data_IF_089239813141
#
_entry.id   IF_089239813141
#
_cell.length_a   1.000
_cell.length_b   1.000
_cell.length_c   1.000
_cell.angle_alpha   90.00
_cell.angle_beta   90.00
_cell.angle_gamma   90.00
#
_symmetry.space_group_name_H-M   'P 1'
#
loop_
_entity.id
_entity.type
_entity.pdbx_description
1 polymer ?
#
# COMPACT_ATOMS: atom_id res chain seq x y z
N UNK A 1 -73.20 -68.12 -42.68
CA UNK A 1 -74.56 -67.46 -43.72
C UNK A 1 -73.28 -66.00 -44.38
N UNK A 2 -72.98 -66.28 -45.29
CA UNK A 2 -72.30 -65.74 -46.59
C UNK A 2 -73.51 -64.51 -47.00
N UNK A 3 -73.18 -63.53 -47.67
CA UNK A 3 -71.53 -62.32 -48.26
C UNK A 3 -71.69 -60.97 -47.56
N UNK A 4 -70.75 -60.41 -47.75
CA UNK A 4 -70.22 -59.64 -48.64
C UNK A 4 -71.07 -58.14 -49.12
N UNK A 5 -71.00 -57.21 -49.96
CA UNK A 5 -69.19 -56.42 -49.94
C UNK A 5 -69.53 -54.53 -49.79
N UNK A 6 -68.07 -54.05 -50.42
CA UNK A 6 -67.58 -52.93 -51.12
C UNK A 6 -68.33 -51.62 -49.92
N UNK A 7 -67.22 -50.75 -50.52
CA UNK A 7 -66.23 -49.70 -51.16
C UNK A 7 -65.34 -48.85 -50.47
N UNK A 8 -64.06 -49.06 -50.49
CA UNK A 8 -63.17 -48.38 -51.14
C UNK A 8 -63.57 -46.35 -50.97
N UNK A 9 -62.44 -45.91 -50.12
CA UNK A 9 -61.60 -44.89 -50.89
C UNK A 9 -60.24 -44.54 -49.81
N UNK A 10 -59.23 -44.66 -50.28
CA UNK A 10 -58.11 -44.10 -49.86
C UNK A 10 -58.14 -42.20 -49.61
N UNK A 11 -57.16 -42.06 -48.34
CA UNK A 11 -56.12 -41.68 -48.59
C UNK A 11 -55.05 -41.82 -47.15
N UNK A 12 -53.65 -41.38 -47.33
CA UNK A 12 -53.12 -41.63 -46.25
C UNK A 12 -53.02 -40.51 -45.44
N UNK A 13 -52.45 -40.14 -44.52
CA UNK A 13 -51.23 -39.64 -43.79
C UNK A 13 -50.69 -39.80 -42.49
N UNK A 14 -50.30 -40.68 -41.72
CA UNK A 14 -49.22 -40.02 -41.01
C UNK A 14 -49.66 -39.94 -39.22
N UNK A 15 -49.47 -41.03 -38.24
CA UNK A 15 -49.40 -41.26 -36.76
C UNK A 15 -47.90 -39.87 -36.83
N UNK A 16 -48.13 -38.92 -35.88
CA UNK A 16 -47.23 -38.52 -35.10
C UNK A 16 -47.94 -38.32 -33.33
N UNK A 17 -47.76 -39.02 -32.57
CA UNK A 17 -47.98 -39.10 -31.40
C UNK A 17 -46.65 -37.83 -30.76
N UNK A 18 -46.90 -36.82 -30.18
CA UNK A 18 -45.89 -35.82 -29.26
C UNK A 18 -45.68 -36.56 -27.99
N UNK A 19 -44.60 -36.53 -27.50
CA UNK A 19 -44.53 -37.68 -26.18
C UNK A 19 -43.90 -36.25 -25.52
N UNK A 20 -43.52 -35.98 -24.33
CA UNK A 20 -43.47 -35.21 -22.99
C UNK A 20 -42.31 -34.66 -23.78
N UNK A 21 -41.77 -33.54 -23.18
CA UNK A 21 -40.67 -33.05 -23.04
C UNK A 21 -40.68 -31.87 -22.42
N UNK A 22 -40.12 -32.09 -21.20
CA UNK A 22 -40.06 -30.76 -19.86
C UNK A 22 -38.72 -30.92 -19.70
N UNK A 23 -38.05 -30.48 -20.77
CA UNK A 23 -36.68 -29.94 -20.60
C UNK A 23 -36.51 -28.12 -20.08
N UNK A 24 -35.44 -27.80 -19.34
CA UNK A 24 -34.63 -26.84 -19.09
C UNK A 24 -35.96 -25.54 -18.70
N UNK A 25 -36.11 -25.68 -17.38
CA UNK A 25 -36.57 -24.63 -16.19
C UNK A 25 -35.39 -24.36 -15.75
N UNK A 26 -34.87 -23.20 -16.29
CA UNK A 26 -33.99 -22.22 -15.35
C UNK A 26 -32.59 -22.74 -15.03
N UNK A 27 -31.59 -22.46 -16.02
CA UNK A 27 -30.07 -22.48 -15.34
C UNK A 27 -30.05 -20.79 -15.06
N UNK A 28 -30.84 -20.34 -13.94
CA UNK A 28 -30.47 -18.90 -13.88
C UNK A 28 -30.19 -18.60 -12.29
N UNK A 29 -29.41 -19.87 -11.87
CA UNK A 29 -29.18 -19.52 -10.23
C UNK A 29 -27.42 -19.09 -10.96
N UNK A 30 -27.06 -18.72 -11.73
CA UNK A 30 -26.15 -17.84 -11.60
C UNK A 30 -26.27 -16.42 -11.76
N UNK A 31 -25.58 -15.37 -11.31
CA UNK A 31 -25.35 -14.20 -11.48
C UNK A 31 -26.57 -13.83 -10.24
N UNK A 32 -26.57 -13.69 -8.97
CA UNK A 32 -26.80 -12.84 -7.92
C UNK A 32 -26.72 -13.65 -6.39
N UNK A 33 -25.40 -13.22 -5.78
CA UNK A 33 -25.34 -12.91 -4.69
C UNK A 33 -23.86 -11.96 -4.20
N UNK A 34 -23.96 -10.77 -3.96
CA UNK A 34 -22.85 -9.91 -3.44
C UNK A 34 -21.26 -10.12 -3.38
N UNK A 35 -21.27 -10.58 -4.27
CA UNK A 35 -19.41 -10.70 -5.00
C UNK A 35 -19.15 -9.34 -5.46
N UNK A 36 -19.81 -8.05 -5.79
CA UNK A 36 -19.81 -6.84 -5.83
C UNK A 36 -19.48 -5.76 -5.09
N UNK A 37 -18.11 -5.25 -4.90
CA UNK A 37 -17.68 -3.95 -4.25
C UNK A 37 -16.73 -4.13 -3.46
N UNK A 38 -16.58 -5.36 -2.41
CA UNK A 38 -15.70 -5.51 -1.31
C UNK A 38 -14.42 -6.40 -1.39
N UNK A 39 -14.30 -6.70 -3.18
CA UNK A 39 -13.19 -7.43 -4.12
C UNK A 39 -11.90 -6.10 -4.35
N UNK A 40 -12.62 -4.34 -3.81
CA UNK A 40 -11.86 -4.00 -4.74
C UNK A 40 -10.46 -3.49 -3.73
N UNK A 41 -11.08 -3.00 -2.38
CA UNK A 41 -9.66 -2.36 -1.04
C UNK A 41 -8.25 -3.83 -1.98
N UNK A 42 -7.30 -2.85 -1.55
CA UNK A 42 -6.06 -2.90 -1.85
C UNK A 42 -5.21 -3.23 0.18
N UNK A 43 -6.26 -2.81 0.82
CA UNK A 43 -6.32 -2.85 2.60
C UNK A 43 -6.75 -3.98 3.06
N UNK A 44 -5.77 -4.45 4.12
CA UNK A 44 -5.78 -6.29 4.77
C UNK A 44 -6.90 -5.61 5.71
N UNK A 45 -7.02 -5.26 6.53
CA UNK A 45 -8.06 -4.05 6.95
C UNK A 45 -9.58 -4.10 6.83
N UNK A 46 -9.62 -4.13 5.13
CA UNK A 46 -11.15 -4.10 5.18
C UNK A 46 -11.21 -5.21 4.42
N UNK A 47 -10.81 -6.29 4.72
CA UNK A 47 -11.25 -7.82 4.12
C UNK A 47 -11.36 -8.62 5.16
N UNK A 48 -12.58 -9.29 5.09
CA UNK A 48 -12.92 -10.82 6.16
C UNK A 48 -11.90 -11.56 5.96
N UNK A 49 -11.73 -12.23 6.76
CA UNK A 49 -10.25 -13.36 7.05
C UNK A 49 -11.16 -14.80 5.50
N UNK A 50 -12.19 -14.64 4.91
CA UNK A 50 -12.08 -15.67 3.82
C UNK A 50 -11.98 -15.26 2.46
N UNK A 51 -12.55 -13.74 2.50
CA UNK A 51 -11.62 -12.68 1.30
C UNK A 51 -10.17 -13.17 1.20
N UNK A 52 -9.55 -13.06 2.56
CA UNK A 52 -7.84 -13.03 2.10
C UNK A 52 -7.51 -14.45 1.77
N UNK A 53 -8.23 -15.27 2.25
CA UNK A 53 -8.32 -17.14 1.72
C UNK A 53 -8.24 -17.00 0.35
N UNK A 54 -9.64 -16.38 0.07
CA UNK A 54 -9.51 -16.60 -1.46
C UNK A 54 -8.74 -15.91 -2.44
N UNK A 55 -8.31 -14.65 -1.74
CA UNK A 55 -6.97 -13.49 -2.77
C UNK A 55 -6.08 -14.49 -2.77
N UNK A 56 -5.62 -14.98 -1.96
CA UNK A 56 -4.40 -15.84 -1.59
C UNK A 56 -4.16 -16.94 -2.51
N UNK A 57 -5.17 -17.60 -2.40
CA UNK A 57 -5.44 -19.09 -2.98
C UNK A 57 -5.63 -18.54 -4.56
N UNK A 58 -6.01 -17.15 -5.19
CA UNK A 58 -6.39 -16.65 -6.41
C UNK A 58 -4.73 -16.19 -6.92
N UNK A 59 -4.09 -16.41 -6.28
CA UNK A 59 -2.65 -15.41 -6.96
C UNK A 59 -2.22 -14.27 -6.17
N UNK A 60 -2.84 -13.91 -4.93
CA UNK A 60 -2.45 -12.67 -4.13
C UNK A 60 -1.19 -13.13 -3.14
N UNK A 61 0.15 -12.59 -3.97
CA UNK A 61 1.18 -12.97 -2.70
C UNK A 61 2.31 -12.34 -2.19
N UNK A 62 1.52 -11.10 -2.34
CA UNK A 62 2.45 -9.78 -1.96
C UNK A 62 1.65 -9.14 -0.69
N UNK A 63 2.32 -8.63 0.50
CA UNK A 63 1.92 -8.07 1.33
C UNK A 63 2.89 -6.69 1.58
N UNK A 64 2.12 -5.21 1.60
CA UNK A 64 3.35 -4.47 1.72
C UNK A 64 2.95 -3.90 3.32
N UNK A 65 4.04 -3.99 4.13
CA UNK A 65 3.76 -3.65 5.61
C UNK A 65 4.17 -1.89 5.42
N UNK A 66 3.61 -0.72 5.32
CA UNK A 66 3.16 -0.14 5.91
C UNK A 66 4.21 0.87 7.16
N UNK A 67 5.22 1.69 7.27
CA UNK A 67 5.81 1.87 8.02
C UNK A 67 5.80 3.56 8.19
N UNK A 68 5.15 4.21 8.88
CA UNK A 68 5.02 5.42 9.36
C UNK A 68 5.92 6.09 10.42
N UNK A 69 4.75 6.32 11.89
CA UNK A 69 5.45 7.05 12.71
C UNK A 69 4.74 8.63 12.81
N UNK A 70 4.88 8.83 14.46
CA UNK A 70 4.13 10.28 14.77
C UNK A 70 5.21 11.30 15.22
N UNK A 71 5.24 12.15 14.59
CA UNK A 71 6.66 13.02 15.32
C UNK A 71 6.44 14.68 14.58
N UNK A 72 6.87 15.34 15.39
CA UNK A 72 6.98 16.81 14.76
C UNK A 72 7.62 16.80 13.45
N UNK A 73 7.03 18.00 12.90
CA UNK A 73 6.85 18.53 11.39
C UNK A 73 6.70 19.95 10.70
N UNK A 74 7.54 21.09 11.68
CA UNK A 74 7.51 22.15 11.97
C UNK A 74 6.02 22.56 12.48
N UNK A 75 5.76 24.03 12.37
CA UNK A 75 4.52 24.36 13.09
C UNK A 75 3.50 24.47 12.34
N UNK A 76 2.97 23.97 10.94
CA UNK A 76 2.35 23.94 9.53
C UNK A 76 1.64 22.30 9.56
N UNK A 77 2.75 21.09 9.89
CA UNK A 77 2.44 20.27 9.34
C UNK A 77 1.88 19.36 10.43
N UNK A 78 0.67 19.03 10.21
CA UNK A 78 0.16 17.43 11.36
C UNK A 78 1.46 16.51 11.71
N UNK A 79 1.11 16.38 12.84
CA UNK A 79 2.04 14.57 13.23
C UNK A 79 2.25 13.84 12.82
N UNK A 80 0.50 13.14 12.33
CA UNK A 80 0.45 12.15 11.74
C UNK A 80 0.85 12.16 10.39
N UNK A 81 1.88 12.77 9.49
CA UNK A 81 2.25 12.84 7.98
C UNK A 81 2.81 12.13 7.77
N UNK A 82 3.77 11.16 8.21
CA UNK A 82 4.03 9.55 7.79
C UNK A 82 3.24 8.61 7.75
N UNK A 83 1.84 8.50 8.75
CA UNK A 83 1.28 7.59 8.79
C UNK A 83 0.16 7.61 7.52
N UNK A 84 -0.17 8.94 7.05
CA UNK A 84 -0.73 9.00 5.80
C UNK A 84 -0.24 9.18 4.87
N UNK A 85 0.80 9.41 4.77
CA UNK A 85 1.65 9.28 3.30
C UNK A 85 2.07 7.51 2.91
N UNK A 86 2.69 7.23 4.01
CA UNK A 86 2.75 5.97 3.70
C UNK A 86 1.71 4.59 3.44
N UNK A 87 0.52 5.02 4.19
CA UNK A 87 -1.06 4.09 3.53
C UNK A 87 -1.30 4.65 2.29
N UNK A 88 -0.99 6.13 1.63
CA UNK A 88 -1.86 6.39 0.43
C UNK A 88 -0.53 5.85 -1.02
N UNK A 89 0.91 5.91 -0.36
CA UNK A 89 1.86 5.49 -1.30
C UNK A 89 1.69 3.93 -1.32
N UNK A 90 1.25 3.31 -0.46
CA UNK A 90 1.32 1.68 -0.26
C UNK A 90 0.27 1.11 -0.96
N UNK A 91 -0.82 2.06 -1.50
CA UNK A 91 -2.36 1.63 -1.99
C UNK A 91 -1.70 1.81 -3.55
N UNK A 92 -1.62 3.06 -3.88
CA UNK A 92 -0.89 3.23 -5.09
C UNK A 92 -0.24 2.27 -5.48
N UNK A 93 0.74 2.03 -4.75
CA UNK A 93 1.96 0.40 -5.18
C UNK A 93 1.28 -0.35 -4.95
N UNK A 94 0.48 -1.13 -3.75
CA UNK A 94 -0.55 -2.42 -4.42
C UNK A 94 -1.20 -2.38 -5.65
N UNK A 95 -1.65 -1.30 -5.86
CA UNK A 95 -2.76 -1.09 -7.40
C UNK A 95 -1.91 -1.76 -8.41
N UNK A 96 -0.69 -0.51 -8.73
CA UNK A 96 0.54 -1.36 -9.72
C UNK A 96 1.16 -2.28 -9.86
N UNK A 97 1.40 -3.48 -8.51
CA UNK A 97 1.66 -4.67 -9.07
C UNK A 97 0.27 -5.34 -8.70
N UNK A 98 -0.55 -5.66 -8.76
CA UNK A 98 -2.20 -6.43 -8.87
C UNK A 98 -2.10 -7.28 -8.64
N UNK A 99 -1.49 -8.05 -7.69
CA UNK A 99 -1.06 -8.48 -6.77
C UNK A 99 -0.78 -8.86 -5.61
N UNK A 100 -0.80 -7.14 -4.45
CA UNK A 100 -0.32 -7.14 -3.65
C UNK A 100 -1.52 -6.21 -2.67
N UNK A 101 -1.68 -6.74 -1.32
CA UNK A 101 -2.42 -6.12 -0.17
C UNK A 101 -1.26 -5.26 0.48
N UNK A 102 -2.11 -4.27 1.28
CA UNK A 102 -1.45 -3.47 1.96
C UNK A 102 -1.81 -3.65 3.60
N UNK A 103 -0.91 -3.98 4.59
CA UNK A 103 -0.75 -4.27 6.31
C UNK A 103 -1.67 -2.51 6.65
N UNK A 104 -1.79 -3.36 7.87
CA UNK A 104 -2.28 -1.49 8.95
C UNK A 104 -0.63 -1.05 9.27
N UNK A 105 -0.99 0.10 8.94
CA UNK A 105 0.27 1.27 8.95
C UNK A 105 0.79 1.07 10.09
N UNK A 106 2.30 0.70 10.89
CA UNK A 106 3.10 0.30 12.09
C UNK A 106 3.09 1.86 12.13
N UNK A 107 2.59 2.53 13.38
CA UNK A 107 2.23 4.17 13.48
C UNK A 107 3.50 4.27 14.79
N UNK A 108 3.72 3.03 15.72
CA UNK A 108 4.85 3.38 16.67
C UNK A 108 6.15 2.87 16.35
N UNK A 109 6.84 3.53 16.23
CA UNK A 109 8.39 3.74 15.59
C UNK A 109 9.70 4.48 16.40
N UNK A 110 10.58 4.28 15.94
CA UNK A 110 11.84 4.66 17.03
C UNK A 110 11.84 6.08 16.28
N UNK A 111 11.85 6.84 17.34
CA UNK A 111 11.36 9.02 17.03
C UNK A 111 12.88 9.47 17.95
N UNK A 112 13.56 8.54 18.52
CA UNK A 112 14.23 9.38 19.57
C UNK A 112 14.22 8.74 20.90
N UNK A 113 15.31 9.40 21.91
CA UNK A 113 15.32 8.80 23.15
C UNK A 113 14.72 9.79 24.40
N UNK A 114 13.61 8.94 25.07
CA UNK A 114 12.73 9.63 25.82
C UNK A 114 13.37 10.61 27.46
N UNK A 115 14.17 9.77 27.68
CA UNK A 115 15.06 10.58 29.03
C UNK A 115 16.77 10.65 28.62
N UNK A 116 17.48 11.56 28.73
CA UNK A 116 16.92 12.87 28.11
C UNK A 116 16.56 12.85 26.98
N UNK A 117 15.81 13.77 26.45
CA UNK A 117 15.00 13.58 25.70
C UNK A 117 15.76 14.46 24.24
N UNK A 118 15.87 12.94 23.06
CA UNK A 118 16.42 13.59 21.59
C UNK A 118 15.91 13.44 20.33
N UNK A 119 16.17 13.94 19.09
CA UNK A 119 15.93 13.88 17.92
C UNK A 119 14.45 14.59 17.68
N UNK A 120 13.29 14.22 17.57
CA UNK A 120 11.96 14.08 17.39
C UNK A 120 11.13 14.09 18.76
N UNK A 121 11.64 13.40 19.88
CA UNK A 121 11.38 13.53 21.43
C UNK A 121 11.75 14.73 22.25
N UNK A 122 11.91 15.89 21.16
CA UNK A 122 12.32 17.14 22.00
C UNK A 122 11.12 18.12 21.52
N UNK A 123 9.73 17.74 20.86
CA UNK A 123 8.86 17.76 20.96
C UNK A 123 8.32 17.58 20.47
N UNK A 124 6.59 18.13 21.52
CA UNK A 124 5.66 17.43 22.25
C UNK A 124 4.76 16.88 20.96
N UNK A 125 4.37 16.14 21.35
CA UNK A 125 3.19 14.42 20.26
C UNK A 125 3.98 13.32 19.49
N UNK A 126 5.66 13.91 19.64
CA UNK A 126 6.09 12.67 18.61
C UNK A 126 6.07 11.08 19.88
N UNK A 127 5.88 10.05 19.09
CA UNK A 127 6.02 9.02 19.72
C UNK A 127 6.82 8.28 19.30
N UNK A 128 7.73 7.68 20.37
CA UNK A 128 8.87 6.63 20.18
C UNK A 128 8.56 5.20 20.92
N UNK A 129 9.09 4.47 20.21
CA UNK A 129 9.46 3.10 21.15
C UNK A 129 11.61 2.54 20.92
N UNK A 130 11.64 1.51 21.15
CA UNK A 130 12.80 1.28 21.47
C UNK A 130 12.95 0.21 19.79
N UNK A 131 14.30 0.62 19.15
CA UNK A 131 14.59 -0.05 17.96
C UNK A 131 14.36 -1.29 17.91
N UNK A 132 15.06 -2.23 19.50
CA UNK A 132 14.50 -3.63 19.99
C UNK A 132 12.79 -3.65 19.59
N UNK A 133 12.03 -3.04 20.51
CA UNK A 133 10.73 -3.59 20.20
C UNK A 133 10.20 -3.25 19.03
N UNK A 134 10.81 -2.18 17.87
CA UNK A 134 10.33 -1.78 16.64
C UNK A 134 10.70 -3.41 15.97
N UNK A 135 11.97 -3.92 15.95
CA UNK A 135 12.66 -4.77 15.28
C UNK A 135 11.31 -5.86 15.53
N UNK A 136 11.41 -6.22 16.63
CA UNK A 136 10.55 -7.12 17.39
C UNK A 136 9.10 -7.44 17.06
N UNK A 137 8.63 -5.95 16.42
CA UNK A 137 7.03 -5.90 15.90
C UNK A 137 6.80 -6.26 14.25
N UNK A 138 8.25 -5.66 13.90
CA UNK A 138 7.99 -5.83 12.30
C UNK A 138 8.19 -7.65 11.83
N UNK A 139 9.41 -8.14 12.83
CA UNK A 139 9.31 -9.96 12.71
C UNK A 139 7.75 -10.17 13.14
N UNK A 140 7.43 -10.16 14.11
CA UNK A 140 5.76 -10.52 14.46
C UNK A 140 5.29 -11.02 13.70
N UNK A 141 4.94 -9.19 13.02
CA UNK A 141 4.07 -8.92 11.59
C UNK A 141 4.78 -9.92 10.37
N UNK A 142 5.87 -9.70 10.07
CA UNK A 142 5.92 -10.59 8.94
C UNK A 142 6.18 -12.18 8.88
N UNK A 143 6.54 -12.78 10.10
CA UNK A 143 5.84 -13.93 10.48
C UNK A 143 4.33 -14.24 10.82
N UNK A 144 3.48 -13.16 10.90
CA UNK A 144 2.32 -13.90 10.86
C UNK A 144 1.39 -13.77 8.93
N UNK A 145 2.52 -12.98 8.64
CA UNK A 145 2.44 -13.32 6.82
C UNK A 145 2.32 -14.41 5.97
N UNK A 146 3.96 -14.26 6.39
CA UNK A 146 4.26 -15.60 6.08
C UNK A 146 3.60 -17.25 6.85
N UNK A 147 2.86 -17.10 7.64
CA UNK A 147 1.63 -18.23 8.10
C UNK A 147 0.98 -17.70 7.59
N UNK A 148 0.28 -16.77 7.15
CA UNK A 148 -0.99 -16.85 6.17
C UNK A 148 -0.84 -17.14 4.89
N UNK A 149 0.40 -17.46 3.94
CA UNK A 149 0.57 -18.08 2.73
C UNK A 149 1.11 -16.62 1.97
N UNK A 150 1.05 -15.56 2.65
CA UNK A 150 2.07 -14.46 1.63
C UNK A 150 4.03 -15.59 1.18
N UNK A 151 4.47 -14.71 -0.01
CA UNK A 151 5.61 -15.43 -0.49
C UNK A 151 6.52 -13.99 0.04
N UNK A 152 6.17 -12.96 -0.86
CA UNK A 152 6.64 -11.79 -0.62
C UNK A 152 6.09 -10.49 0.18
N UNK A 153 7.05 -10.46 1.65
CA UNK A 153 6.64 -9.30 2.35
C UNK A 153 7.72 -8.07 2.38
N UNK A 154 6.99 -7.13 1.94
CA UNK A 154 7.90 -5.86 1.15
C UNK A 154 7.06 -4.82 2.75
N UNK A 155 8.93 -4.40 3.56
CA UNK A 155 8.97 -3.13 4.14
C UNK A 155 9.07 -2.30 3.71
N UNK A 156 7.90 -1.01 3.89
CA UNK A 156 8.24 0.72 3.44
C UNK A 156 8.13 1.24 4.38
N UNK A 157 9.26 1.90 4.81
CA UNK A 157 9.34 3.04 5.90
C UNK A 157 9.42 4.74 5.48
N UNK A 158 8.18 5.44 5.49
CA UNK A 158 8.46 6.87 5.23
C UNK A 158 9.70 7.91 6.26
N UNK A 159 10.10 7.14 7.12
CA UNK A 159 11.32 7.87 7.95
C UNK A 159 12.67 7.48 8.21
N UNK A 160 13.61 8.48 7.59
CA UNK A 160 15.32 7.95 7.79
C UNK A 160 15.50 7.40 9.11
N UNK A 161 15.34 7.51 10.20
CA UNK A 161 15.38 6.89 11.33
C UNK A 161 15.54 5.37 11.87
N UNK A 162 14.62 4.73 10.86
CA UNK A 162 14.86 3.03 11.04
C UNK A 162 15.05 2.58 10.39
N UNK A 163 15.47 3.14 8.85
CA UNK A 163 15.91 2.42 8.17
C UNK A 163 16.77 1.02 7.80
N UNK A 164 17.57 1.42 8.53
CA UNK A 164 18.42 -0.16 9.52
C UNK A 164 17.54 -1.10 10.14
N UNK A 165 16.92 -1.17 11.04
CA UNK A 165 16.04 -1.68 11.46
C UNK A 165 15.11 -2.49 10.96
N UNK A 166 15.11 -2.05 9.33
CA UNK A 166 13.95 -2.46 8.59
C UNK A 166 14.75 -3.60 7.72
N UNK A 167 16.29 -3.30 6.89
CA UNK A 167 17.39 -4.33 6.72
C UNK A 167 17.58 -5.46 7.59
N UNK A 168 18.07 -4.82 8.90
CA UNK A 168 18.03 -5.55 9.99
C UNK A 168 16.90 -7.37 9.82
N UNK A 169 15.60 -6.90 10.23
CA UNK A 169 14.82 -8.02 9.80
C UNK A 169 14.64 -8.33 8.92
N UNK A 170 14.55 -7.83 7.69
CA UNK A 170 14.38 -8.02 6.43
C UNK A 170 15.84 -9.32 6.21
N UNK A 171 17.15 -9.27 6.80
CA UNK A 171 18.27 -9.90 6.51
C UNK A 171 18.34 -11.49 7.28
N UNK A 172 17.42 -11.26 8.64
CA UNK A 172 17.53 -11.77 9.38
C UNK A 172 16.48 -13.03 9.78
N UNK A 173 15.54 -12.65 8.91
CA UNK A 173 14.20 -13.60 8.29
C UNK A 173 14.60 -14.20 7.10
N UNK A 174 15.26 -13.43 6.15
CA UNK A 174 15.45 -14.03 5.07
C UNK A 174 16.30 -15.19 4.84
N UNK A 175 17.50 -14.87 6.35
CA UNK A 175 18.50 -15.78 6.59
C UNK A 175 17.93 -17.45 7.36
N UNK A 176 16.83 -16.88 8.35
CA UNK A 176 16.03 -18.02 8.89
C UNK A 176 15.15 -18.59 7.94
N UNK A 177 14.61 -17.93 6.83
CA UNK A 177 14.15 -18.62 6.01
C UNK A 177 14.61 -19.15 4.56
N UNK A 178 15.97 -19.47 4.33
CA UNK A 178 16.81 -19.49 3.52
C UNK A 178 16.48 -20.49 2.47
N UNK A 179 15.87 -22.01 3.26
CA UNK A 179 15.37 -22.81 2.77
C UNK A 179 13.94 -22.99 1.78
N UNK A 180 12.69 -22.11 2.17
CA UNK A 180 11.86 -21.64 1.43
C UNK A 180 11.44 -20.36 0.56
N UNK A 181 10.78 -20.32 -0.10
CA UNK A 181 10.02 -19.67 -0.87
C UNK A 181 10.15 -18.35 -0.40
N UNK A 182 9.45 -17.89 0.86
CA UNK A 182 9.16 -16.69 1.77
C UNK A 182 10.54 -15.55 1.57
N UNK A 183 10.24 -14.47 1.15
CA UNK A 183 11.32 -13.72 1.39
C UNK A 183 10.65 -12.26 1.67
N UNK A 184 11.47 -11.93 2.53
CA UNK A 184 11.04 -10.02 3.23
C UNK A 184 11.73 -9.29 2.23
N UNK A 185 11.28 -8.02 2.13
CA UNK A 185 12.16 -6.96 1.30
C UNK A 185 12.25 -5.94 2.35
N UNK A 186 13.46 -5.19 2.70
CA UNK A 186 12.97 -3.95 3.00
C UNK A 186 13.58 -3.23 1.79
N UNK A 187 12.06 -2.41 0.89
CA UNK A 187 12.21 -1.52 0.04
C UNK A 187 12.63 -0.05 0.16
N UNK A 188 13.73 -0.31 1.00
CA UNK A 188 14.88 1.08 1.31
C UNK A 188 14.88 2.41 -0.19
N UNK A 189 14.52 2.07 -1.30
CA UNK A 189 14.53 2.82 -2.71
C UNK A 189 12.99 3.85 -1.74
N UNK A 190 12.18 3.08 -1.40
CA UNK A 190 10.63 3.67 -1.20
C UNK A 190 11.07 5.65 -0.55
N UNK A 191 12.43 5.35 0.28
CA UNK A 191 12.80 6.53 1.21
C UNK A 191 13.64 7.32 0.23
N UNK A 192 14.23 6.77 -0.39
CA UNK A 192 15.88 6.76 -0.48
C UNK A 192 15.20 7.54 -2.15
N UNK A 193 14.37 7.88 -2.40
CA UNK A 193 14.12 8.73 -3.76
C UNK A 193 13.64 10.17 -3.04
N UNK A 194 13.58 10.44 -2.20
CA UNK A 194 13.38 11.61 -1.31
C UNK A 194 14.56 12.30 -1.31
N UNK A 195 15.50 11.71 -1.24
CA UNK A 195 16.95 11.85 -1.02
C UNK A 195 17.32 12.37 -2.08
N UNK A 196 17.54 11.87 -3.31
CA UNK A 196 17.72 12.13 -4.21
C UNK A 196 17.27 12.42 -5.63
N UNK A 197 16.88 11.98 -6.20
CA UNK A 197 15.66 11.89 -6.98
C UNK A 197 14.59 12.64 -7.42
N UNK A 198 13.93 12.92 -5.90
CA UNK A 198 12.92 13.55 -5.67
C UNK A 198 13.92 15.13 -5.90
N UNK A 199 14.82 15.50 -5.14
CA UNK A 199 15.44 17.21 -5.31
C UNK A 199 15.66 17.29 -6.26
N UNK A 200 16.40 16.54 -7.23
CA UNK A 200 16.17 16.51 -8.97
C UNK A 200 15.29 17.49 -9.51
N UNK A 201 14.15 16.68 -8.99
CA UNK A 201 12.80 16.93 -9.79
C UNK A 201 12.63 18.08 -9.22
N UNK A 202 13.04 18.67 -7.89
CA UNK A 202 12.33 19.95 -7.57
C UNK A 202 13.31 20.70 -8.23
N UNK A 203 14.48 20.93 -7.94
CA UNK A 203 15.57 21.76 -8.60
C UNK A 203 15.31 22.17 -9.73
N UNK A 204 14.99 20.89 -10.59
CA UNK A 204 14.25 21.30 -12.06
C UNK A 204 13.29 22.05 -12.56
N UNK A 205 12.34 22.01 -11.47
CA UNK A 205 11.57 22.68 -11.10
C UNK A 205 11.35 23.56 -10.86
N UNK A 206 12.42 24.65 -10.10
CA UNK A 206 12.60 25.64 -9.86
C UNK A 206 12.25 25.83 -8.29
N UNK A 207 12.36 25.23 -7.62
CA UNK A 207 12.52 25.14 -6.45
C UNK A 207 14.16 25.83 -5.82
N UNK A 208 14.52 26.25 -5.22
CA UNK A 208 15.76 26.38 -4.93
C UNK A 208 16.60 25.52 -3.63
N UNK A 209 17.83 25.04 -3.67
CA UNK A 209 18.17 23.84 -2.27
C UNK A 209 17.99 24.26 -1.01
N UNK A 210 18.10 26.06 -0.87
CA UNK A 210 18.16 26.24 0.14
C UNK A 210 16.40 25.94 1.00
N UNK A 211 15.60 25.76 0.08
CA UNK A 211 13.99 25.48 0.13
C UNK A 211 13.99 24.19 0.42
N UNK A 212 14.45 23.39 0.15
CA UNK A 212 14.40 22.25 0.24
C UNK A 212 14.18 21.38 1.62
N UNK A 213 15.64 21.51 1.98
CA UNK A 213 15.76 21.09 3.76
C UNK A 213 15.82 19.50 3.80
N UNK A 214 15.99 19.04 4.75
CA UNK A 214 16.11 17.30 5.48
C UNK A 214 15.16 17.15 6.28
N UNK A 215 14.19 18.21 6.44
CA UNK A 215 12.91 17.65 7.11
C UNK A 215 11.96 18.99 7.50
N UNK A 216 10.69 18.72 6.83
CA UNK A 216 9.48 19.54 7.52
C UNK A 216 9.98 21.36 5.99
N UNK A 217 11.02 20.91 5.40
CA UNK A 217 10.81 21.91 4.40
C UNK A 217 10.06 22.16 2.99
N UNK A 218 10.59 22.59 1.79
CA UNK A 218 10.13 22.42 0.77
C UNK A 218 9.01 21.10 0.21
N UNK A 219 10.49 19.72 0.38
CA UNK A 219 9.78 18.52 -0.42
C UNK A 219 9.52 18.40 0.71
N UNK A 220 9.26 17.71 1.96
CA UNK A 220 8.13 17.06 2.29
C UNK A 220 6.57 17.65 2.66
N UNK A 221 6.64 19.30 3.09
CA UNK A 221 5.86 19.88 2.91
C UNK A 221 4.75 20.16 1.59
N UNK A 222 5.35 19.62 0.41
CA UNK A 222 4.86 19.54 -0.97
C UNK A 222 4.50 18.22 -1.09
N UNK A 223 4.94 17.46 -0.41
CA UNK A 223 4.54 15.55 -0.71
C UNK A 223 3.09 15.59 -0.13
N UNK A 224 3.05 16.22 1.03
CA UNK A 224 1.73 16.34 2.18
C UNK A 224 1.04 17.06 1.40
N UNK A 225 1.00 18.30 0.70
CA UNK A 225 0.34 19.26 0.13
C UNK A 225 -0.83 18.23 -1.67
N UNK A 226 0.39 17.40 -1.91
CA UNK A 226 0.05 16.49 -3.31
C UNK A 226 -0.72 15.19 -2.32
N UNK A 227 -0.79 14.82 -1.28
CA UNK A 227 -1.64 13.72 -0.89
C UNK A 227 -2.83 13.85 0.25
N UNK A 228 -2.84 14.82 1.36
CA UNK A 228 -3.69 15.10 1.57
C UNK A 228 -3.48 16.75 2.04
N UNK A 229 -4.00 17.77 1.65
CA UNK A 229 -3.65 19.06 1.82
C UNK A 229 -4.31 19.30 3.01
N UNK A 230 -5.30 18.58 3.80
CA UNK A 230 -5.84 18.96 5.01
C UNK A 230 -4.84 18.93 6.16
N UNK A 231 -3.70 17.95 6.11
CA UNK A 231 -2.67 18.20 7.10
C UNK A 231 -1.48 18.99 7.02
N UNK A 232 -1.79 20.15 6.32
CA UNK A 232 -1.12 21.28 6.27
C UNK A 232 -1.66 22.54 6.58
N UNK A 233 -1.49 23.24 7.40
CA UNK A 233 -2.22 24.46 8.40
C UNK A 233 -1.32 25.82 7.18
N UNK A 234 -2.05 25.66 6.03
CA UNK A 234 -1.42 26.89 4.47
C UNK A 234 -1.34 28.19 5.39
N UNK A 235 -2.49 28.53 6.29
CA UNK A 235 -2.20 29.94 7.08
C UNK A 235 -0.65 30.30 8.00
N UNK A 236 -0.07 28.55 7.77
CA UNK A 236 1.05 29.22 8.92
C UNK A 236 2.12 28.87 8.15
N UNK A 237 2.50 28.62 7.04
CA UNK A 237 3.33 28.46 5.69
C UNK A 237 4.21 29.63 5.47
N UNK A 238 2.64 30.74 4.91
CA UNK A 238 3.33 32.45 5.13
C UNK A 238 3.93 33.32 6.08
N UNK A 239 3.30 32.57 7.61
CA UNK A 239 3.20 33.72 8.66
C UNK A 239 4.37 33.62 9.83
N UNK A 240 5.14 32.69 9.58
CA UNK A 240 6.41 32.52 10.21
C UNK A 240 7.69 33.71 9.71
N UNK A 241 8.30 33.66 10.76
CA UNK A 241 9.88 33.95 10.93
C UNK A 241 10.82 33.03 10.18
N UNK A 242 11.92 32.93 9.39
CA UNK A 242 12.55 32.50 9.41
C UNK A 242 12.64 30.99 9.98
N UNK A 243 12.30 30.05 9.53
CA UNK A 243 12.10 28.90 10.18
C UNK A 243 13.54 28.29 10.90
N UNK A 244 13.71 27.15 11.73
CA UNK A 244 15.00 26.59 12.17
C UNK A 244 14.76 25.53 12.73
N UNK A 245 15.65 24.70 13.57
CA UNK A 245 15.72 23.53 13.94
C UNK A 245 14.60 24.07 15.19
N UNK A 246 14.76 24.80 15.94
CA UNK A 246 14.21 24.95 16.98
C UNK A 246 12.62 24.98 17.08
N UNK A 247 12.31 25.15 15.63
CA UNK A 247 10.37 25.30 15.26
C UNK A 247 10.20 23.79 14.71
N UNK A 248 11.62 22.79 14.41
CA UNK A 248 11.53 21.70 13.99
C UNK A 248 11.72 21.52 12.65
N UNK A 249 11.66 22.93 11.68
CA UNK A 249 12.68 22.80 10.35
C UNK A 249 13.87 22.46 10.28
N UNK A 250 14.28 21.42 9.40
CA UNK A 250 15.78 21.31 9.55
C UNK A 250 16.41 21.85 8.21
N UNK A 251 16.77 23.04 7.21
CA UNK A 251 17.88 23.11 6.28
C UNK A 251 16.71 23.50 5.20
N UNK A 252 15.35 23.73 5.67
CA UNK A 252 14.77 24.10 4.36
C UNK A 252 13.87 25.25 4.36
N UNK A 253 12.77 25.68 3.56
CA UNK A 253 11.70 26.74 3.72
C UNK A 253 10.57 25.80 3.06
N UNK A 254 9.25 25.99 3.63
CA UNK A 254 8.46 25.32 3.40
C UNK A 254 7.64 26.46 2.44
N UNK A 255 7.70 27.53 2.74
CA UNK A 255 6.78 28.73 2.07
C UNK A 255 6.23 28.71 0.86
N UNK A 256 6.84 28.27 0.17
CA UNK A 256 7.11 27.74 -1.92
C UNK A 256 6.53 26.43 -2.05
N UNK A 257 6.35 25.67 -0.95
CA UNK A 257 5.53 24.74 -1.07
C UNK A 257 4.12 24.48 -1.82
N UNK A 258 3.62 23.33 -2.60
CA UNK A 258 2.79 23.05 -3.67
C UNK A 258 2.63 21.44 -3.60
N UNK A 259 0.94 21.62 -3.97
CA UNK A 259 0.90 20.06 -4.53
C UNK A 259 1.63 20.01 -6.29
N UNK A 260 1.57 20.48 -7.33
CA UNK A 260 2.65 20.45 -8.32
C UNK A 260 4.25 20.06 -8.18
N UNK A 261 4.61 20.42 -7.01
CA UNK A 261 5.98 19.51 -6.28
C UNK A 261 5.72 18.63 -5.77
N UNK A 262 4.70 18.63 -4.98
CA UNK A 262 4.37 17.18 -4.46
C UNK A 262 4.58 16.28 -5.03
N UNK A 263 3.15 16.39 -6.44
CA UNK A 263 3.24 15.49 -7.37
C UNK A 263 3.94 14.17 -7.72
N UNK A 264 5.26 15.50 -7.68
CA UNK A 264 6.57 14.72 -8.88
C UNK A 264 7.12 13.74 -7.41
N UNK A 265 6.93 13.89 -6.62
CA UNK A 265 7.71 13.19 -5.35
C UNK A 265 6.53 11.93 -5.54
N UNK A 266 5.48 11.99 -5.17
CA UNK A 266 4.51 10.96 -5.29
C UNK A 266 4.94 10.11 -6.88
N UNK A 267 5.06 10.63 -7.65
CA UNK A 267 4.94 9.73 -9.16
C UNK A 267 6.69 8.62 -8.94
N UNK A 268 7.71 9.56 -8.40
CA UNK A 268 8.34 8.91 -8.12
C UNK A 268 8.92 7.84 -7.43
N UNK A 269 8.23 8.03 -6.11
CA UNK A 269 8.23 7.00 -5.24
C UNK A 269 7.25 5.57 -5.40
N UNK A 270 6.14 6.04 -6.39
CA UNK A 270 5.43 4.95 -6.54
C UNK A 270 6.23 4.17 -7.78
N UNK A 271 6.27 4.88 -8.48
CA UNK A 271 6.89 4.19 -9.61
C UNK A 271 8.43 3.39 -9.47
N UNK A 272 9.22 4.23 -8.91
CA UNK A 272 10.57 3.79 -8.13
C UNK A 272 10.43 2.35 -7.52
N UNK A 273 9.32 2.47 -6.75
CA UNK A 273 9.37 1.18 -5.19
C UNK A 273 8.67 0.27 -6.05
N UNK A 274 7.48 0.58 -6.92
CA UNK A 274 7.31 -0.80 -7.66
C UNK A 274 7.75 -1.13 -8.61
N UNK A 275 8.82 -0.66 -9.41
CA UNK A 275 9.78 -1.61 -10.46
C UNK A 275 11.11 -2.55 -9.45
N UNK A 276 11.04 -1.40 -7.90
CA UNK A 276 11.64 -2.32 -6.91
C UNK A 276 11.44 -3.54 -7.04
N UNK A 277 9.99 -3.42 -6.37
CA UNK A 277 9.47 -4.86 -6.01
C UNK A 277 9.06 -5.85 -6.69
N UNK A 278 8.90 -5.42 -8.02
CA UNK A 278 8.94 -6.34 -9.15
C UNK A 278 10.42 -7.07 -9.49
N UNK A 279 10.99 -6.15 -9.06
CA UNK A 279 12.48 -7.12 -9.53
C UNK A 279 12.98 -7.54 -8.63
N UNK A 280 12.83 -7.21 -7.38
CA UNK A 280 12.88 -8.21 -5.72
C UNK A 280 11.93 -9.34 -6.36
N UNK A 281 10.97 -9.39 -6.81
CA UNK A 281 10.08 -10.96 -7.03
C UNK A 281 10.83 -11.54 -7.56
N UNK A 282 11.18 -11.00 -8.93
CA UNK A 282 11.52 -11.91 -10.51
C UNK A 282 12.82 -12.78 -9.60
N UNK A 283 13.18 -12.21 -9.10
CA UNK A 283 15.13 -12.80 -8.05
C UNK A 283 14.55 -14.10 -7.20
N UNK A 284 13.36 -13.90 -6.39
CA UNK A 284 12.49 -14.88 -5.52
C UNK A 284 12.93 -16.22 -5.87
N UNK A 285 13.61 -16.66 -4.78
CA UNK A 285 13.17 -18.96 -5.03
C UNK A 285 11.48 -19.12 -5.57
N UNK A 286 11.29 -19.75 -6.36
CA UNK A 286 9.76 -20.45 -6.88
C UNK A 286 9.16 -21.70 -5.85
#
# INVERSE_FOLDING_TARGET
>A
MIPNPRSRRCHAETFATRACIVVGLWFLSGLASAANAANASVFLEDQTWTELRDRISAGTTTIIVPIGGTEQSGPAMALGKHNMRVKFLAEKIAGQLGNALVAPVISYVPEGTIDPPSAHMRFPGTITISDKIFEQLLESAARSFKLHGFKTIVLIGDHGGYQVDERHVADRLNAEWSKGPVRVFAALQYYQVTQGPYVDKLLSAGARQSEIGTHAGLADTSLMLAIDPSMVRKDRLAAAPKLGAGDGVYGGDPTRSSAEFGQLGVDLIVSGTTEAIREFTRQQPK
#
